data_IF_980739255412
#
_entry.id   IF_980739255412
#
_cell.length_a   1.000
_cell.length_b   1.000
_cell.length_c   1.000
_cell.angle_alpha   90.00
_cell.angle_beta   90.00
_cell.angle_gamma   90.00
#
_symmetry.space_group_name_H-M   'P 1'
#
loop_
_entity.id
_entity.type
_entity.pdbx_description
1 polymer ?
#
# COMPACT_ATOMS: atom_id res chain seq x y z
N UNK A 1 45.68 -72.14 -13.13
CA UNK A 1 46.24 -70.46 -12.21
C UNK A 1 45.33 -69.16 -12.20
N UNK A 2 44.90 -69.01 -11.22
CA UNK A 2 43.52 -67.92 -11.33
C UNK A 2 44.64 -66.30 -11.21
N UNK A 3 44.16 -65.53 -12.49
CA UNK A 3 44.02 -64.12 -12.03
C UNK A 3 43.27 -63.09 -11.25
N UNK A 4 43.87 -62.65 -10.48
CA UNK A 4 43.13 -62.05 -9.16
C UNK A 4 43.41 -60.42 -9.87
N UNK A 5 42.42 -60.14 -9.78
CA UNK A 5 41.71 -58.53 -10.35
C UNK A 5 41.90 -57.74 -8.99
N UNK A 6 42.77 -56.69 -8.68
CA UNK A 6 42.94 -55.96 -8.27
C UNK A 6 41.67 -54.28 -8.48
N UNK A 7 40.33 -54.43 -7.58
CA UNK A 7 39.29 -53.35 -7.72
C UNK A 7 40.08 -52.37 -7.30
N UNK A 8 40.54 -50.76 -7.86
CA UNK A 8 41.02 -49.97 -7.21
C UNK A 8 39.82 -49.00 -6.50
N UNK A 9 40.17 -48.31 -5.16
CA UNK A 9 38.69 -48.02 -4.16
C UNK A 9 38.30 -46.63 -4.89
N UNK A 10 37.34 -46.32 -4.83
CA UNK A 10 36.32 -45.40 -5.00
C UNK A 10 36.80 -44.57 -4.16
N UNK A 11 37.69 -43.13 -4.25
CA UNK A 11 37.62 -42.14 -3.22
C UNK A 11 36.27 -41.62 -2.72
N UNK A 12 36.39 -41.05 -1.23
CA UNK A 12 35.12 -40.46 -0.84
C UNK A 12 34.75 -39.43 -1.43
N UNK A 13 33.17 -39.69 -1.87
CA UNK A 13 31.92 -38.75 -2.71
C UNK A 13 32.24 -37.45 -2.06
N UNK A 14 32.87 -36.34 -2.49
CA UNK A 14 33.03 -34.79 -1.75
C UNK A 14 31.09 -34.81 -2.38
N UNK A 15 30.71 -34.47 -0.67
CA UNK A 15 29.42 -33.55 -1.29
C UNK A 15 29.34 -32.48 -1.39
N UNK A 16 28.82 -32.36 -2.01
CA UNK A 16 28.80 -31.28 -2.48
C UNK A 16 27.84 -30.20 -1.29
N UNK A 17 28.41 -28.75 -0.64
CA UNK A 17 28.06 -28.78 0.03
C UNK A 17 26.50 -27.70 -0.43
N UNK A 18 25.76 -28.36 0.55
CA UNK A 18 24.08 -27.39 0.09
C UNK A 18 24.50 -26.32 0.65
N UNK A 19 23.93 -25.65 -0.57
CA UNK A 19 24.15 -24.10 -0.33
C UNK A 19 22.93 -23.33 0.24
N UNK A 20 22.79 -23.03 1.33
CA UNK A 20 21.53 -22.24 1.76
C UNK A 20 20.66 -21.42 1.26
N UNK A 21 19.62 -22.51 1.35
CA UNK A 21 18.54 -21.34 0.46
C UNK A 21 17.76 -20.74 0.97
N UNK A 22 17.29 -19.72 0.72
CA UNK A 22 16.38 -18.16 1.06
C UNK A 22 16.00 -18.60 2.20
N UNK A 23 16.51 -17.81 3.63
CA UNK A 23 15.61 -18.39 4.63
C UNK A 23 14.29 -17.24 4.87
N UNK A 24 13.15 -17.63 4.85
CA UNK A 24 11.75 -17.74 5.29
C UNK A 24 11.64 -16.63 6.43
N UNK A 25 11.28 -15.57 6.15
CA UNK A 25 11.16 -14.18 7.15
C UNK A 25 9.84 -13.91 7.16
N UNK A 26 9.47 -13.57 8.40
CA UNK A 26 8.07 -13.12 8.20
C UNK A 26 8.21 -11.44 7.78
N UNK A 27 7.00 -10.92 6.80
CA UNK A 27 7.23 -9.62 6.22
C UNK A 27 7.23 -8.78 7.30
N UNK A 28 7.83 -7.65 7.27
CA UNK A 28 7.74 -5.86 8.50
C UNK A 28 6.71 -5.70 8.29
N UNK A 29 5.94 -5.25 9.39
CA UNK A 29 4.51 -4.51 9.04
C UNK A 29 4.63 -3.31 8.50
N UNK A 30 3.58 -2.69 7.85
CA UNK A 30 3.66 -1.57 7.38
C UNK A 30 2.57 -0.42 7.31
N UNK A 31 2.84 0.71 7.06
CA UNK A 31 1.81 2.09 6.88
C UNK A 31 0.60 1.91 6.37
N UNK A 32 -0.69 1.76 7.16
CA UNK A 32 -1.91 1.77 5.58
C UNK A 32 -2.09 3.61 5.59
N UNK A 33 -2.29 3.77 4.83
CA UNK A 33 -2.52 4.86 4.04
C UNK A 33 -3.55 4.90 2.91
N UNK A 34 -4.87 5.94 3.41
CA UNK A 34 -5.69 6.07 2.63
C UNK A 34 -5.93 7.06 1.74
N UNK A 35 -6.20 7.08 0.12
CA UNK A 35 -6.31 8.35 -0.24
C UNK A 35 -8.20 8.37 -0.53
N UNK A 36 -8.19 9.69 -0.15
CA UNK A 36 -10.03 9.88 -0.24
C UNK A 36 -10.17 11.08 -1.25
N UNK A 37 -10.82 10.53 -2.39
CA UNK A 37 -10.93 11.87 -3.49
C UNK A 37 -12.96 12.40 -3.23
N UNK A 38 -13.43 13.09 -3.14
CA UNK A 38 -14.68 13.29 -2.94
C UNK A 38 -15.16 15.04 -3.13
N UNK A 39 -16.32 15.65 -3.18
CA UNK A 39 -16.63 16.90 -3.96
C UNK A 39 -17.26 18.14 -2.52
N UNK A 40 -17.49 17.53 -1.45
CA UNK A 40 -17.93 18.30 -0.30
C UNK A 40 -17.27 17.60 0.51
N UNK A 41 -16.69 18.46 1.38
CA UNK A 41 -15.93 18.34 2.89
C UNK A 41 -16.35 17.42 3.73
N UNK A 42 -17.86 17.23 4.25
CA UNK A 42 -18.68 16.60 4.96
C UNK A 42 -18.67 14.85 4.83
N UNK A 43 -18.29 14.93 3.21
CA UNK A 43 -18.51 13.37 2.83
C UNK A 43 -16.56 12.88 3.48
N UNK A 44 -15.79 13.23 3.75
CA UNK A 44 -14.32 12.86 4.21
C UNK A 44 -15.19 13.06 5.42
N UNK A 45 -15.67 13.69 6.26
CA UNK A 45 -15.80 12.82 7.51
C UNK A 45 -16.86 11.86 7.90
N UNK A 46 -17.77 11.40 7.05
CA UNK A 46 -18.25 10.18 6.50
C UNK A 46 -17.14 9.02 6.68
N UNK A 47 -16.58 9.30 5.47
CA UNK A 47 -15.26 8.36 4.66
C UNK A 47 -14.38 8.05 6.31
N UNK A 48 -13.96 8.72 7.02
CA UNK A 48 -12.70 8.72 7.98
C UNK A 48 -13.69 7.67 9.24
N UNK A 49 -14.73 8.43 9.81
CA UNK A 49 -15.77 7.80 10.64
C UNK A 49 -15.68 5.95 10.42
N UNK A 50 -16.01 5.39 9.08
CA UNK A 50 -16.22 4.00 9.00
C UNK A 50 -14.72 3.40 8.39
N UNK A 51 -13.88 4.27 8.30
CA UNK A 51 -12.32 4.06 7.56
C UNK A 51 -11.40 3.69 9.31
N UNK A 52 -11.99 4.50 10.27
CA UNK A 52 -11.77 4.45 11.88
C UNK A 52 -12.32 3.12 12.49
N UNK A 53 -13.11 3.08 11.47
CA UNK A 53 -14.41 1.63 12.64
C UNK A 53 -13.96 0.04 12.20
N UNK A 54 -13.18 0.47 10.85
CA UNK A 54 -12.72 -0.87 10.34
C UNK A 54 -11.15 -1.00 10.52
N UNK A 55 -9.84 0.01 10.68
CA UNK A 55 -9.10 -0.14 10.29
C UNK A 55 -7.89 0.47 11.64
N UNK A 56 -9.08 1.14 12.79
CA UNK A 56 -8.85 1.66 13.77
C UNK A 56 -8.27 3.30 14.09
N UNK A 57 -7.62 4.20 14.92
CA UNK A 57 -7.54 5.02 14.71
C UNK A 57 -6.78 5.83 13.54
N UNK A 58 -7.13 7.07 13.11
CA UNK A 58 -6.40 7.47 12.33
C UNK A 58 -5.36 8.59 12.64
N UNK A 59 -4.14 8.87 12.67
CA UNK A 59 -3.10 9.18 13.15
C UNK A 59 -2.34 10.56 12.56
N UNK A 60 -2.74 10.61 11.03
CA UNK A 60 -1.86 11.44 10.24
C UNK A 60 -3.11 12.21 9.18
N UNK A 61 -3.66 12.92 8.92
CA UNK A 61 -4.34 13.53 8.10
C UNK A 61 -3.60 14.69 7.32
N UNK A 62 -3.93 14.52 6.01
CA UNK A 62 -3.78 16.19 5.02
C UNK A 62 -4.68 17.06 5.67
N UNK A 63 -4.44 18.20 4.92
CA UNK A 63 -5.51 19.02 4.67
C UNK A 63 -6.09 18.74 3.24
N UNK A 64 -7.35 19.18 2.93
CA UNK A 64 -7.97 19.02 1.86
C UNK A 64 -7.23 19.95 0.87
N UNK A 65 -7.17 18.97 -0.88
CA UNK A 65 -6.17 19.98 -1.61
C UNK A 65 -7.30 19.54 -2.61
N UNK A 66 -7.08 20.91 -3.92
CA UNK A 66 -7.85 20.40 -4.72
C UNK A 66 -7.36 20.02 -5.41
N UNK A 67 -8.01 19.30 -6.39
CA UNK A 67 -8.06 17.77 -7.14
C UNK A 67 -8.28 18.33 -8.80
N UNK A 68 -7.49 19.15 -9.31
CA UNK A 68 -7.16 19.56 -11.22
C UNK A 68 -6.94 19.24 -11.78
N UNK A 69 -6.34 17.64 -12.09
CA UNK A 69 -5.57 17.17 -12.58
C UNK A 69 -6.26 15.94 -13.55
N UNK A 70 -7.51 15.68 -13.85
CA UNK A 70 -8.14 15.39 -14.67
C UNK A 70 -9.62 15.12 -14.16
N UNK A 71 -10.44 15.28 -15.45
CA UNK A 71 -11.93 15.16 -15.70
C UNK A 71 -13.05 13.93 -15.20
N UNK A 72 -12.07 12.25 -15.75
CA UNK A 72 -12.23 11.03 -15.17
C UNK A 72 -12.98 10.72 -14.10
N UNK A 73 -13.28 11.30 -13.46
CA UNK A 73 -13.93 10.96 -12.21
C UNK A 73 -15.48 11.84 -12.16
N UNK A 74 -15.53 12.62 -12.97
CA UNK A 74 -16.24 13.90 -12.95
C UNK A 74 -18.36 12.98 -13.67
N UNK A 75 -17.95 11.80 -14.46
CA UNK A 75 -19.28 11.45 -14.46
C UNK A 75 -20.10 10.64 -13.57
N UNK A 76 -19.23 9.85 -12.17
CA UNK A 76 -19.54 9.71 -11.32
C UNK A 76 -19.43 9.91 -10.23
N UNK A 77 -18.61 11.10 -10.12
CA UNK A 77 -18.30 12.07 -8.73
C UNK A 77 -19.06 13.68 -8.76
N UNK A 78 -19.00 14.12 -9.50
CA UNK A 78 -19.25 15.55 -10.11
C UNK A 78 -18.30 16.31 -9.94
N UNK A 79 -18.29 17.59 -10.18
CA UNK A 79 -17.51 18.91 -10.20
C UNK A 79 -16.73 19.00 -8.89
N UNK A 80 -15.41 19.83 -8.84
CA UNK A 80 -15.09 20.31 -7.25
C UNK A 80 -14.47 19.62 -6.69
N UNK A 81 -13.70 18.38 -6.97
CA UNK A 81 -13.28 17.34 -6.38
C UNK A 81 -12.03 17.87 -5.37
N UNK A 82 -11.94 17.62 -4.07
CA UNK A 82 -11.10 17.61 -3.19
C UNK A 82 -10.56 16.10 -3.08
N UNK A 83 -8.80 16.21 -2.53
CA UNK A 83 -7.94 15.12 -1.99
C UNK A 83 -8.04 15.47 -0.47
N UNK A 84 -8.21 14.15 0.19
CA UNK A 84 -7.54 14.08 1.78
C UNK A 84 -6.94 13.05 1.23
N UNK A 85 -5.80 12.92 2.06
CA UNK A 85 -5.00 11.61 2.84
C UNK A 85 -5.17 11.47 4.26
N UNK A 86 -5.01 9.89 4.65
CA UNK A 86 -5.32 9.13 5.92
C UNK A 86 -4.60 8.30 6.05
N UNK A 87 -3.57 8.37 7.70
CA UNK A 87 -3.05 7.33 7.77
C UNK A 87 -3.40 6.50 9.10
N UNK A 88 -3.74 5.47 9.49
CA UNK A 88 -3.74 4.59 10.76
C UNK A 88 -2.85 4.65 11.33
N UNK A 89 -2.85 4.14 12.87
CA UNK A 89 -2.16 4.04 13.71
C UNK A 89 -1.70 2.36 13.70
N UNK A 90 -2.53 1.59 13.42
CA UNK A 90 -2.04 0.48 13.71
C UNK A 90 -1.52 0.00 12.32
N UNK A 91 -0.17 -0.32 12.52
CA UNK A 91 0.45 -1.06 11.41
C UNK A 91 0.05 -2.66 10.71
N UNK A 92 -0.15 -2.72 9.64
CA UNK A 92 -0.68 -3.87 9.07
C UNK A 92 0.27 -5.19 8.34
N UNK A 93 0.04 -6.19 8.28
CA UNK A 93 0.96 -7.31 7.78
C UNK A 93 0.75 -6.55 5.83
N UNK A 94 1.47 -6.23 5.14
CA UNK A 94 1.88 -6.40 3.67
C UNK A 94 0.93 -7.55 2.84
N UNK A 95 0.14 -8.18 2.95
CA UNK A 95 -0.98 -8.73 2.24
C UNK A 95 -1.91 -9.09 2.62
N UNK A 96 -2.52 -7.84 3.71
CA UNK A 96 -3.54 -7.48 4.43
C UNK A 96 -4.27 -6.23 3.16
N UNK A 97 -3.16 -5.74 2.24
CA UNK A 97 -3.42 -4.69 1.34
C UNK A 97 -4.59 -5.16 -0.08
N UNK A 98 -4.64 -6.25 -0.65
CA UNK A 98 -5.64 -6.85 -1.38
C UNK A 98 -7.13 -7.14 0.01
N UNK A 99 -7.31 -7.48 0.99
CA UNK A 99 -8.74 -7.43 1.32
C UNK A 99 -9.04 -6.17 2.14
N UNK A 100 -7.84 -5.33 2.15
CA UNK A 100 -8.22 -4.11 2.70
C UNK A 100 -8.90 -2.98 1.17
N UNK A 101 -8.76 -3.60 -0.07
CA UNK A 101 -8.94 -2.62 -1.23
C UNK A 101 -10.57 -3.30 -1.32
N UNK A 102 -10.72 -4.46 -1.23
CA UNK A 102 -11.52 -4.99 -1.05
C UNK A 102 -12.90 -4.19 -0.30
N UNK A 103 -12.75 -4.18 0.93
CA UNK A 103 -13.44 -3.71 2.13
C UNK A 103 -13.82 -2.26 1.65
N UNK A 104 -12.32 -1.19 1.55
CA UNK A 104 -13.09 -0.22 0.96
C UNK A 104 -13.50 0.06 -0.26
N UNK A 105 -13.97 -0.89 -1.17
CA UNK A 105 -14.50 -0.93 -2.28
C UNK A 105 -16.30 -0.99 -1.61
N UNK A 106 -16.19 -1.76 -0.65
CA UNK A 106 -17.81 -1.79 -0.19
C UNK A 106 -18.24 -0.43 0.78
N UNK A 107 -17.10 -0.20 1.44
CA UNK A 107 -17.38 1.15 2.08
C UNK A 107 -18.15 2.21 1.39
N UNK A 108 -17.04 2.59 0.38
CA UNK A 108 -17.38 3.42 -1.31
C UNK A 108 -19.41 3.50 -1.49
N UNK A 109 -19.34 1.99 -1.80
CA UNK A 109 -21.07 1.41 -2.03
C UNK A 109 -22.20 1.81 -0.66
N UNK A 110 -21.16 1.62 0.56
CA UNK A 110 -21.80 2.18 2.08
C UNK A 110 -22.77 3.85 2.10
N UNK A 111 -21.03 4.42 1.72
CA UNK A 111 -21.26 5.28 1.36
C UNK A 111 -22.34 6.15 0.48
N UNK A 112 -22.29 5.52 -0.72
CA UNK A 112 -23.07 6.10 -1.51
C UNK A 112 -24.37 5.95 -1.03
N UNK A 113 -25.27 4.87 -0.44
CA UNK A 113 -26.17 4.74 0.34
C UNK A 113 -26.52 5.88 1.59
N UNK A 114 -25.33 6.18 2.33
CA UNK A 114 -26.11 6.77 3.58
C UNK A 114 -25.73 8.31 3.50
N UNK A 115 -25.08 8.59 2.30
CA UNK A 115 -25.05 10.17 1.83
C UNK A 115 -26.17 10.47 1.00
N UNK A 116 -27.00 10.24 0.55
CA UNK A 116 -28.21 10.26 -0.10
C UNK A 116 -27.80 11.49 -1.05
N UNK A 117 -26.37 11.38 -2.05
CA UNK A 117 -26.16 12.33 -2.57
C UNK A 117 -26.24 12.44 -4.38
N UNK A 118 -26.21 13.07 -4.70
CA UNK A 118 -27.05 13.71 -6.26
C UNK A 118 -25.75 13.21 -7.47
N UNK A 119 -24.86 12.33 -6.96
CA UNK A 119 -23.82 11.40 -7.68
C UNK A 119 -23.95 10.01 -6.90
N UNK A 120 -23.05 9.21 -8.10
CA UNK A 120 -23.56 7.82 -7.96
C UNK A 120 -22.30 7.30 -7.22
N UNK A 121 -21.16 8.10 -6.98
CA UNK A 121 -19.94 7.58 -6.22
C UNK A 121 -19.77 8.85 -5.33
N UNK A 122 -20.20 8.88 -4.59
CA UNK A 122 -19.58 10.19 -3.59
C UNK A 122 -18.24 10.27 -3.35
N UNK A 123 -17.80 8.94 -2.87
CA UNK A 123 -16.42 9.06 -2.31
C UNK A 123 -15.81 8.20 -2.97
N UNK A 124 -14.50 8.22 -3.74
CA UNK A 124 -13.68 7.41 -3.65
C UNK A 124 -12.42 6.91 -2.64
N UNK A 125 -12.15 5.50 -2.66
CA UNK A 125 -11.07 5.22 -1.25
C UNK A 125 -9.97 4.40 -2.38
N UNK A 126 -8.69 5.26 -1.92
CA UNK A 126 -7.87 4.22 -2.37
C UNK A 126 -6.85 3.95 -1.00
N UNK A 127 -6.77 2.80 -0.55
CA UNK A 127 -5.48 1.97 0.05
C UNK A 127 -4.62 2.11 -0.44
N UNK A 128 -2.85 1.96 0.15
CA UNK A 128 -1.93 1.94 -0.03
C UNK A 128 -1.13 1.54 0.92
N UNK A 129 0.06 0.95 0.96
CA UNK A 129 1.05 0.40 1.93
C UNK A 129 2.29 1.73 1.76
N UNK A 130 2.93 2.19 2.77
CA UNK A 130 4.17 2.86 3.35
C UNK A 130 5.30 1.83 3.54
N UNK A 131 6.05 1.17 3.76
CA UNK A 131 7.33 0.02 4.07
C UNK A 131 8.20 1.00 4.82
N UNK A 132 8.79 2.08 4.73
CA UNK A 132 9.79 3.12 4.74
C UNK A 132 10.60 3.65 3.25
N UNK A 133 10.66 2.34 2.27
CA UNK A 133 11.72 2.11 1.44
C UNK A 133 10.34 2.95 0.13
N UNK A 134 9.16 2.67 0.25
CA UNK A 134 8.24 2.69 -1.61
C UNK A 134 6.70 3.05 -0.72
N UNK A 135 6.05 3.64 -1.41
CA UNK A 135 4.16 3.60 -1.50
C UNK A 135 3.92 2.67 -2.63
N UNK A 136 2.99 2.16 -1.96
CA UNK A 136 2.15 1.03 -3.10
C UNK A 136 0.83 1.02 -2.69
N UNK A 137 0.06 1.52 -4.15
CA UNK A 137 -1.35 1.47 -4.28
C UNK A 137 -2.03 0.63 -4.83
N UNK A 138 -3.17 -0.40 -4.17
CA UNK A 138 -4.10 -1.21 -4.30
C UNK A 138 -4.91 -0.67 -5.63
N UNK A 139 -5.51 -1.59 -6.56
CA UNK A 139 -5.99 -1.52 -7.74
C UNK A 139 -6.93 -2.57 -8.38
N UNK A 140 -7.90 -2.40 -8.80
CA UNK A 140 -8.64 -3.31 -9.78
C UNK A 140 -8.39 -3.56 -11.07
N UNK A 141 -7.56 -2.37 -11.51
CA UNK A 141 -7.15 -2.26 -12.67
C UNK A 141 -5.84 -3.31 -13.17
N UNK A 142 -5.43 -3.91 -14.23
CA UNK A 142 -4.56 -4.82 -14.52
C UNK A 142 -3.60 -3.95 -15.14
N UNK A 143 -2.30 -4.04 -14.98
CA UNK A 143 -1.62 -3.33 -16.31
C UNK A 143 -0.42 -3.52 -16.36
N UNK A 144 0.65 -3.65 -16.98
CA UNK A 144 2.18 -4.07 -17.73
C UNK A 144 2.95 -4.11 -16.77
N UNK A 145 3.09 -3.39 -15.25
CA UNK A 145 3.97 -3.18 -14.20
C UNK A 145 3.14 -3.68 -12.90
N UNK A 146 1.92 -3.79 -13.26
CA UNK A 146 1.07 -4.39 -11.90
C UNK A 146 1.14 -5.86 -11.44
N UNK A 147 1.36 -6.04 -10.02
CA UNK A 147 1.29 -7.40 -9.44
C UNK A 147 0.16 -7.82 -9.11
N UNK A 148 -0.26 -8.91 -9.32
CA UNK A 148 -1.51 -9.31 -8.96
C UNK A 148 -1.39 -9.73 -7.27
N UNK A 149 -1.83 -9.43 -6.41
CA UNK A 149 -1.64 -9.81 -5.33
C UNK A 149 -3.12 -10.44 -4.60
N UNK A 150 -4.04 -11.00 -5.19
CA UNK A 150 -5.20 -11.87 -4.60
C UNK A 150 -6.25 -11.01 -4.97
N UNK A 151 -7.60 -11.75 -4.79
CA UNK A 151 -8.90 -11.34 -4.92
C UNK A 151 -9.58 -10.27 -6.25
N UNK A 152 -8.56 -10.60 -7.27
CA UNK A 152 -9.00 -9.32 -8.54
C UNK A 152 -8.28 -8.25 -8.00
N UNK A 153 -7.30 -8.17 -6.77
CA UNK A 153 -6.56 -6.55 -6.69
C UNK A 153 -5.11 -6.58 -6.98
N UNK A 154 -4.66 -5.93 -7.40
CA UNK A 154 -3.40 -5.56 -7.92
C UNK A 154 -2.58 -4.38 -7.17
N UNK A 155 -1.59 -4.68 -7.02
CA UNK A 155 -0.25 -3.70 -6.59
C UNK A 155 0.24 -2.78 -7.55
N UNK A 156 0.70 -1.66 -7.39
CA UNK A 156 1.78 -0.71 -8.47
C UNK A 156 3.03 -0.15 -7.27
N UNK A 157 4.36 0.31 -7.11
CA UNK A 157 5.07 0.84 -6.79
C UNK A 157 4.69 2.43 -7.12
N UNK A 158 4.57 3.43 -6.41
CA UNK A 158 3.45 4.64 -7.28
C UNK A 158 4.71 5.53 -6.57
N UNK A 159 5.74 5.08 -5.81
CA UNK A 159 7.11 5.90 -5.25
C UNK A 159 7.89 5.47 -4.72
N UNK A 160 9.52 6.16 -4.65
CA UNK A 160 10.22 4.98 -4.50
C UNK A 160 11.30 5.89 -2.97
N UNK A 161 11.68 5.56 -1.88
CA UNK A 161 12.48 6.74 -1.55
C UNK A 161 13.40 6.73 -1.77
N UNK A 162 14.50 8.03 -2.08
CA UNK A 162 15.77 7.83 -2.65
C UNK A 162 16.46 9.35 -2.23
N UNK A 163 17.85 8.67 -1.23
CA UNK A 163 18.90 10.39 -1.24
C UNK A 163 17.56 11.13 -0.43
N UNK A 164 16.89 10.78 0.62
CA UNK A 164 16.15 11.87 1.21
C UNK A 164 14.83 11.88 0.68
N UNK A 165 14.47 12.26 -0.16
CA UNK A 165 12.76 12.33 -0.51
C UNK A 165 12.33 10.76 -1.04
N UNK A 166 11.00 11.08 -1.79
CA UNK A 166 10.26 10.41 -2.32
C UNK A 166 10.42 10.91 -4.31
N UNK A 167 10.35 9.76 -4.68
CA UNK A 167 11.28 10.04 -6.27
C UNK A 167 10.01 9.15 -6.82
N UNK A 168 9.33 9.77 -8.16
CA UNK A 168 8.14 9.29 -9.29
C UNK A 168 8.77 8.15 -9.55
N UNK A 169 7.92 6.82 -10.05
CA UNK A 169 8.62 5.87 -10.56
C UNK A 169 7.82 6.78 -12.50
N UNK A 170 8.00 6.04 -13.09
CA UNK A 170 7.63 6.20 -14.75
C UNK A 170 5.76 5.98 -14.38
N UNK A 171 5.11 5.22 -14.13
CA UNK A 171 3.98 5.34 -13.45
C UNK A 171 3.02 6.09 -12.07
N UNK A 172 4.08 7.28 -12.21
CA UNK A 172 2.84 7.45 -10.84
C UNK A 172 2.20 8.96 -11.55
N UNK A 173 0.86 8.52 -10.54
CA UNK A 173 0.10 9.39 -11.23
C UNK A 173 0.36 10.94 -11.03
N UNK A 174 -0.25 12.05 -12.00
CA UNK A 174 0.57 12.97 -12.20
C UNK A 174 0.04 14.15 -10.88
N UNK A 175 -0.78 13.85 -9.65
CA UNK A 175 -1.08 14.36 -8.54
C UNK A 175 -0.41 13.72 -7.67
N UNK A 176 0.55 12.49 -7.25
CA UNK A 176 0.96 11.95 -6.74
C UNK A 176 2.72 12.30 -6.72
N UNK A 177 3.18 13.26 -7.98
CA UNK A 177 4.21 14.02 -7.77
C UNK A 177 4.26 15.65 -7.20
N UNK A 178 3.24 15.93 -7.18
CA UNK A 178 3.03 17.57 -6.53
C UNK A 178 3.48 16.85 -5.13
N UNK A 179 4.16 18.95 -4.88
CA UNK A 179 4.73 19.37 -3.50
C UNK A 179 3.87 18.80 -2.17
N UNK A 180 1.92 19.43 -2.24
CA UNK A 180 1.63 18.83 -1.13
C UNK A 180 1.50 17.28 -1.03
N UNK A 181 1.41 16.58 -1.47
CA UNK A 181 1.34 15.50 -1.77
C UNK A 181 2.71 14.69 -0.83
N UNK A 182 4.02 14.58 -2.01
CA UNK A 182 5.00 14.24 -1.69
C UNK A 182 5.66 14.69 0.21
N UNK A 183 5.32 15.86 0.31
CA UNK A 183 5.51 16.14 1.76
C UNK A 183 3.83 15.49 2.59
N UNK A 184 2.98 14.91 2.36
CA UNK A 184 2.66 14.06 3.49
C UNK A 184 2.92 12.73 3.18
N UNK A 185 3.49 12.37 1.92
CA UNK A 185 4.30 11.12 2.27
C UNK A 185 5.36 10.89 3.47
N UNK A 186 6.40 11.96 2.73
CA UNK A 186 7.22 12.06 3.71
C UNK A 186 7.01 12.24 5.10
N UNK A 187 6.19 12.64 5.91
CA UNK A 187 5.59 13.14 7.34
C UNK A 187 4.84 11.50 7.73
N UNK A 188 4.30 11.15 6.73
CA UNK A 188 4.02 9.55 7.22
C UNK A 188 4.97 8.25 6.69
N UNK A 189 6.21 8.28 6.55
CA UNK A 189 7.23 7.76 6.26
C UNK A 189 8.20 8.21 7.77
N UNK A 190 8.36 9.75 8.19
CA UNK A 190 8.65 10.07 9.67
C UNK A 190 7.98 8.58 10.72
N UNK A 191 7.13 9.12 10.52
CA UNK A 191 5.49 8.67 11.55
C UNK A 191 6.10 6.51 11.57
N UNK A 192 5.78 6.21 9.93
CA UNK A 192 6.25 4.83 10.15
C UNK A 192 7.49 4.34 10.55
N UNK A 193 8.36 5.31 10.32
CA UNK A 193 10.13 4.55 10.97
C UNK A 193 9.87 4.75 12.98
N UNK A 194 9.13 5.60 13.14
CA UNK A 194 8.77 6.16 14.72
C UNK A 194 8.19 4.84 15.19
N UNK A 195 7.06 4.47 14.73
CA UNK A 195 6.49 2.82 14.57
C UNK A 195 7.17 1.69 14.77
N UNK A 196 7.96 1.64 13.80
CA UNK A 196 8.97 0.35 13.39
C UNK A 196 10.44 0.51 14.94
N UNK A 197 10.26 1.19 15.15
CA UNK A 197 11.47 1.39 15.84
C UNK A 197 10.47 1.31 17.54
N UNK A 198 9.66 1.78 17.70
CA UNK A 198 9.07 1.64 19.05
C UNK A 198 8.75 -0.21 19.25
N UNK A 199 7.98 -0.61 18.16
CA UNK A 199 7.42 -1.91 17.80
C UNK A 199 8.92 -2.87 17.83
N UNK A 200 9.91 -2.67 17.79
CA UNK A 200 11.37 -3.61 18.05
C UNK A 200 12.12 -3.17 19.18
N UNK A 201 11.08 -2.83 20.16
CA UNK A 201 11.60 -2.46 22.20
C UNK A 201 10.95 -3.58 22.33
N UNK A 202 11.78 -4.61 23.01
CA UNK A 202 11.23 -5.77 23.94
C UNK A 202 10.64 -4.67 24.98
N UNK A 203 9.19 -4.87 25.89
CA UNK A 203 8.78 -4.77 26.43
C UNK A 203 9.98 -5.20 27.61
N UNK A 204 10.70 -4.49 28.36
CA UNK A 204 11.44 -5.03 29.91
C UNK A 204 10.98 -6.10 30.54
#
# INVERSE_FOLDING_TARGET
MSQSGKKRPTGPTRQTPEMPMGDLRPPKPVKLLVGMLAGRAEWFDAAERLLVADFGSIDLASPLIPFTFTDYYMPEMGPGLLRKFVTHDRLIAPDQLAPIKVRTNELEAQLARELSAPVARPVNLDPGLLDGSKLVLATTKDYVHRIYLGRGIYAEVTLTYKKGAFVPTPWTYQDYRTEPYLAFFARTRGRYLEQDRTDRTPAF
#
